data_IF_471113146717
#
_entry.id   IF_471113146717
#
_cell.length_a   1.000
_cell.length_b   1.000
_cell.length_c   1.000
_cell.angle_alpha   90.00
_cell.angle_beta   90.00
_cell.angle_gamma   90.00
#
_symmetry.space_group_name_H-M   'P 1'
#
loop_
_entity.id
_entity.type
_entity.pdbx_description
1 polymer ?
#
# COMPACT_ATOMS: atom_id res chain seq x y z
N UNK A 1 9.13 16.94 -11.14
CA UNK A 1 9.27 15.60 -12.02
C UNK A 1 10.51 15.02 -12.17
N UNK A 2 10.91 14.02 -12.10
CA UNK A 2 12.10 13.07 -11.97
C UNK A 2 12.66 12.70 -13.01
N UNK A 3 13.60 13.13 -13.85
CA UNK A 3 13.85 12.57 -15.16
C UNK A 3 15.45 11.38 -15.10
N UNK A 4 15.54 10.22 -15.95
CA UNK A 4 16.39 9.71 -15.98
C UNK A 4 16.78 9.72 -17.76
N UNK A 5 18.73 9.21 -17.65
CA UNK A 5 19.10 9.40 -19.09
C UNK A 5 19.97 8.28 -18.16
N UNK A 6 20.09 7.95 -19.34
CA UNK A 6 21.72 6.53 -19.61
C UNK A 6 22.41 7.29 -20.73
N UNK A 7 23.32 7.50 -20.25
CA UNK A 7 24.58 7.71 -20.98
C UNK A 7 25.76 6.23 -21.11
N UNK A 8 26.64 6.34 -22.53
CA UNK A 8 27.41 5.31 -22.20
C UNK A 8 28.30 4.79 -21.57
N UNK A 9 28.36 5.52 -20.50
CA UNK A 9 29.19 5.22 -19.17
C UNK A 9 29.06 5.24 -17.71
N UNK A 10 27.39 5.77 -17.56
CA UNK A 10 26.70 6.74 -16.48
C UNK A 10 25.47 6.62 -16.52
N UNK A 11 24.42 6.19 -15.33
CA UNK A 11 23.29 6.18 -15.15
C UNK A 11 23.11 7.75 -14.04
N UNK A 12 22.17 8.58 -14.87
CA UNK A 12 22.15 9.96 -14.33
C UNK A 12 20.51 9.97 -13.65
N UNK A 13 20.52 10.74 -12.46
CA UNK A 13 19.56 10.45 -11.79
C UNK A 13 19.07 12.57 -11.63
N UNK A 14 18.14 13.46 -12.21
CA UNK A 14 17.99 14.39 -11.97
C UNK A 14 16.91 14.84 -10.99
N UNK A 15 16.70 16.02 -10.67
CA UNK A 15 15.91 16.93 -9.54
C UNK A 15 16.33 18.15 -9.87
N UNK A 16 15.57 19.33 -9.87
CA UNK A 16 15.60 20.41 -10.29
C UNK A 16 17.51 21.15 -9.87
N UNK A 17 18.62 20.82 -10.89
CA UNK A 17 19.35 21.40 -11.16
C UNK A 17 20.98 20.80 -9.97
N UNK A 18 20.09 19.62 -9.41
CA UNK A 18 21.28 19.00 -8.83
C UNK A 18 22.06 17.12 -9.65
N UNK A 19 22.74 17.19 -9.44
CA UNK A 19 23.05 15.69 -10.32
C UNK A 19 24.35 14.75 -9.55
N UNK A 20 23.98 13.16 -9.24
CA UNK A 20 24.96 12.76 -9.08
C UNK A 20 25.14 11.11 -9.52
N UNK A 21 26.38 11.10 -9.91
CA UNK A 21 26.70 10.53 -11.32
C UNK A 21 26.97 8.95 -9.83
N UNK A 22 26.96 7.79 -10.85
CA UNK A 22 26.63 6.32 -9.86
C UNK A 22 27.35 5.94 -10.83
N UNK A 23 28.61 5.54 -11.36
CA UNK A 23 29.17 5.07 -11.79
C UNK A 23 29.15 2.73 -11.50
N UNK A 24 28.83 2.44 -12.54
CA UNK A 24 28.82 1.39 -13.32
C UNK A 24 29.86 0.47 -13.49
N UNK A 25 30.11 -1.25 -12.86
CA UNK A 25 30.94 -1.35 -13.69
C UNK A 25 30.61 -2.25 -14.92
N UNK A 26 31.78 -2.37 -15.82
CA UNK A 26 30.96 -2.69 -17.15
C UNK A 26 30.58 -4.13 -17.51
N UNK A 27 30.57 -5.09 -16.18
CA UNK A 27 29.83 -6.50 -16.45
C UNK A 27 28.39 -6.04 -16.12
N UNK A 28 27.51 -4.99 -15.08
CA UNK A 28 26.51 -5.09 -15.05
C UNK A 28 25.95 -4.14 -16.29
N UNK A 29 26.91 -3.04 -16.95
CA UNK A 29 26.55 -2.35 -18.00
C UNK A 29 26.43 -2.95 -19.19
N UNK A 30 26.71 -4.52 -19.57
CA UNK A 30 26.70 -5.15 -20.59
C UNK A 30 25.03 -6.16 -20.27
N UNK A 31 24.94 -6.32 -18.88
CA UNK A 31 23.67 -7.47 -18.16
C UNK A 31 22.67 -6.31 -18.56
N UNK A 32 22.06 -5.09 -18.49
CA UNK A 32 21.20 -3.96 -18.51
C UNK A 32 20.88 -3.86 -20.39
N UNK A 33 22.22 -3.48 -21.26
CA UNK A 33 22.38 -3.33 -22.56
C UNK A 33 21.66 -4.31 -23.40
N UNK A 34 21.54 -6.01 -22.75
CA UNK A 34 21.03 -6.97 -23.48
C UNK A 34 19.26 -7.23 -23.04
N UNK A 35 18.87 -6.68 -22.27
CA UNK A 35 17.71 -6.67 -21.22
C UNK A 35 16.66 -5.80 -21.63
N UNK A 36 16.06 -6.49 -22.80
CA UNK A 36 14.66 -5.66 -23.26
C UNK A 36 13.10 -5.61 -22.50
N UNK A 37 13.56 -6.09 -21.15
CA UNK A 37 12.39 -6.01 -20.16
C UNK A 37 12.01 -4.88 -19.16
N UNK A 38 11.49 -3.67 -19.78
CA UNK A 38 11.18 -2.68 -18.73
C UNK A 38 10.88 -2.66 -17.32
N UNK A 39 10.17 -3.87 -16.67
CA UNK A 39 9.95 -4.20 -15.85
C UNK A 39 11.31 -4.23 -14.80
N UNK A 40 11.94 -5.30 -15.50
CA UNK A 40 13.82 -5.29 -14.59
C UNK A 40 14.18 -3.88 -14.41
N UNK A 41 14.29 -3.36 -15.57
CA UNK A 41 15.06 -2.12 -14.89
C UNK A 41 14.28 -1.19 -13.80
N UNK A 42 12.94 -1.20 -13.83
CA UNK A 42 11.86 -0.82 -12.77
C UNK A 42 12.43 -1.30 -10.94
N UNK A 43 12.51 -2.56 -11.22
CA UNK A 43 12.90 -3.59 -9.89
C UNK A 43 14.37 -3.14 -10.02
N UNK A 44 15.21 -2.96 -10.58
CA UNK A 44 16.65 -2.93 -9.97
C UNK A 44 16.76 -1.25 -9.52
N UNK A 45 16.09 -0.18 -9.87
CA UNK A 45 15.79 0.83 -9.32
C UNK A 45 15.07 0.43 -7.98
N UNK A 46 14.04 0.29 -7.93
CA UNK A 46 13.63 0.10 -6.45
C UNK A 46 14.49 -1.18 -5.24
N UNK A 47 15.49 -1.42 -5.23
CA UNK A 47 16.42 -2.64 -5.15
C UNK A 47 17.74 -1.53 -4.69
N UNK A 48 18.10 -0.72 -5.59
CA UNK A 48 19.18 0.23 -4.94
C UNK A 48 18.74 1.40 -3.94
N UNK A 49 17.18 1.73 -4.25
CA UNK A 49 16.86 2.39 -3.12
C UNK A 49 16.87 1.90 -2.09
N UNK A 50 16.45 0.68 -1.75
CA UNK A 50 16.59 0.02 -0.74
C UNK A 50 17.83 -0.18 0.16
N UNK A 51 18.78 -0.07 -0.81
CA UNK A 51 20.47 -0.38 -0.51
C UNK A 51 20.61 0.81 0.23
N UNK A 52 20.50 1.99 -0.43
CA UNK A 52 20.78 3.50 -0.28
C UNK A 52 20.16 4.29 1.24
N UNK A 53 19.38 3.47 2.06
CA UNK A 53 19.11 3.45 2.97
C UNK A 53 18.16 5.17 3.28
N UNK A 54 17.81 5.50 1.91
CA UNK A 54 16.73 6.60 1.37
C UNK A 54 15.42 6.23 2.12
N UNK A 55 15.25 6.90 3.38
CA UNK A 55 13.67 7.18 4.03
C UNK A 55 12.41 6.69 3.01
N UNK A 56 11.62 5.54 2.95
CA UNK A 56 10.63 5.55 2.04
C UNK A 56 9.80 6.77 2.41
N UNK A 57 9.83 7.42 1.55
CA UNK A 57 8.71 8.83 1.62
C UNK A 57 7.47 8.37 1.97
N UNK A 58 6.56 8.68 3.18
CA UNK A 58 5.75 8.57 3.46
C UNK A 58 4.57 9.48 2.76
N UNK A 59 3.85 8.74 2.29
CA UNK A 59 2.64 9.15 1.13
C UNK A 59 2.36 8.94 -0.26
N UNK A 60 3.26 7.72 -0.72
CA UNK A 60 2.38 7.27 -1.75
C UNK A 60 0.74 7.04 -1.40
N UNK A 61 0.18 7.32 -2.47
CA UNK A 61 -1.64 7.58 -2.06
C UNK A 61 -1.63 5.62 -2.20
N UNK A 62 -2.64 4.88 -1.12
CA UNK A 62 -2.87 3.70 -1.92
C UNK A 62 -3.64 3.77 -2.90
N UNK A 63 -3.32 3.56 -4.10
CA UNK A 63 -3.76 3.56 -5.54
C UNK A 63 -4.36 1.94 -5.80
N UNK A 64 -5.12 1.63 -5.98
CA UNK A 64 -5.90 0.34 -6.49
C UNK A 64 -4.85 -0.13 -7.37
N UNK A 65 -4.46 -1.28 -7.05
CA UNK A 65 -3.37 -2.00 -8.25
C UNK A 65 -3.68 -3.21 -8.14
N UNK A 66 -3.73 -4.02 -9.74
CA UNK A 66 -3.82 -5.34 -9.79
C UNK A 66 -2.81 -5.88 -9.18
N UNK A 67 -3.67 -7.06 -8.64
CA UNK A 67 -2.59 -8.57 -8.11
C UNK A 67 -1.20 -8.22 -8.99
N UNK A 68 -1.57 -8.46 -10.38
CA UNK A 68 -0.47 -8.80 -10.62
C UNK A 68 1.39 -7.01 -10.42
N UNK A 69 0.68 -6.49 -10.06
CA UNK A 69 1.22 -5.53 -9.58
C UNK A 69 2.36 -5.52 -8.17
N UNK A 70 1.62 -6.47 -7.22
CA UNK A 70 1.46 -6.27 -6.05
C UNK A 70 2.37 -7.17 -5.60
N UNK A 71 3.06 -7.44 -4.67
CA UNK A 71 4.39 -8.11 -3.74
C UNK A 71 3.33 -8.01 -2.09
N UNK A 72 4.56 -9.26 -1.76
CA UNK A 72 4.36 -9.30 -0.15
C UNK A 72 5.00 -7.79 0.71
N UNK A 73 4.06 -7.20 1.45
CA UNK A 73 4.90 -5.82 2.41
C UNK A 73 5.55 -6.40 3.34
N UNK A 74 6.18 -5.40 4.04
CA UNK A 74 6.74 -5.93 5.60
C UNK A 74 5.89 -6.30 6.12
N UNK A 75 4.75 -5.22 6.13
CA UNK A 75 3.80 -5.55 7.26
C UNK A 75 2.66 -7.07 6.94
N UNK A 76 2.30 -7.38 5.87
CA UNK A 76 2.35 -8.70 5.55
C UNK A 76 3.08 -9.62 6.02
N UNK A 77 4.24 -9.62 6.14
CA UNK A 77 5.78 -10.43 6.50
C UNK A 77 5.30 -10.65 7.68
N UNK A 78 5.29 -9.69 8.85
CA UNK A 78 5.35 -9.50 9.93
C UNK A 78 3.95 -10.00 10.28
N UNK A 79 3.02 -9.83 9.71
CA UNK A 79 1.47 -10.08 9.93
C UNK A 79 1.49 -12.10 10.11
N UNK A 80 2.08 -12.30 8.48
CA UNK A 80 2.20 -14.24 8.60
C UNK A 80 2.68 -14.69 9.87
N UNK A 81 4.28 -14.01 10.23
CA UNK A 81 5.21 -14.59 11.21
C UNK A 81 4.16 -14.61 12.64
N UNK A 82 3.55 -13.46 13.16
CA UNK A 82 2.82 -13.21 14.26
C UNK A 82 1.68 -14.66 14.59
N UNK A 83 1.51 -15.15 13.53
CA UNK A 83 0.36 -16.42 13.25
C UNK A 83 0.61 -18.00 13.13
N UNK A 84 2.35 -17.84 12.61
CA UNK A 84 2.69 -19.17 12.33
C UNK A 84 3.69 -19.31 13.65
N UNK A 85 4.63 -18.15 14.65
CA UNK A 85 5.07 -18.87 15.11
C UNK A 85 6.63 -18.62 14.76
N UNK A 86 7.57 -18.90 15.62
CA UNK A 86 8.77 -19.54 15.07
C UNK A 86 9.85 -20.61 15.51
N UNK A 87 10.10 -21.53 14.87
CA UNK A 87 10.70 -22.86 15.28
C UNK A 87 11.89 -22.89 14.95
N UNK A 88 13.07 -23.00 16.13
CA UNK A 88 14.53 -22.29 15.15
C UNK A 88 14.94 -24.10 14.77
N UNK A 89 14.20 -25.41 15.30
CA UNK A 89 14.43 -26.79 14.72
C UNK A 89 13.30 -27.04 14.09
N UNK A 90 13.48 -28.00 13.32
CA UNK A 90 12.92 -28.79 12.21
C UNK A 90 11.52 -29.89 13.24
N UNK A 91 10.56 -29.62 13.36
CA UNK A 91 9.50 -30.71 13.89
C UNK A 91 8.51 -31.65 12.73
N UNK A 92 7.68 -31.93 13.26
CA UNK A 92 6.67 -32.88 12.54
C UNK A 92 5.36 -31.97 12.64
N UNK A 93 4.29 -31.59 11.60
CA UNK A 93 3.46 -30.59 12.47
C UNK A 93 1.70 -31.37 11.67
N UNK A 94 1.76 -32.88 11.48
CA UNK A 94 1.32 -33.81 11.04
C UNK A 94 1.03 -33.74 9.73
N UNK A 95 1.23 -33.22 8.83
CA UNK A 95 1.39 -33.36 7.61
C UNK A 95 2.37 -33.02 6.76
N UNK A 96 3.88 -32.17 7.52
CA UNK A 96 5.46 -32.07 6.56
C UNK A 96 5.84 -32.09 8.17
N UNK A 97 7.34 -31.89 7.43
CA UNK A 97 8.76 -31.57 8.42
C UNK A 97 8.90 -29.95 8.31
N UNK A 98 8.51 -29.25 9.17
CA UNK A 98 8.29 -27.84 9.37
C UNK A 98 9.38 -27.02 10.13
N UNK A 99 9.91 -26.10 9.67
CA UNK A 99 11.11 -25.11 10.47
C UNK A 99 10.76 -23.69 10.04
N UNK A 100 11.45 -22.89 10.76
CA UNK A 100 11.25 -20.97 11.14
C UNK A 100 9.42 -20.95 11.24
N UNK A 101 9.39 -20.54 10.02
CA UNK A 101 7.70 -19.74 10.15
C UNK A 101 6.83 -20.96 9.69
N UNK A 102 7.00 -21.87 9.78
CA UNK A 102 6.18 -22.97 9.14
C UNK A 102 6.66 -23.67 7.60
N UNK A 103 7.97 -23.07 7.12
CA UNK A 103 8.38 -23.45 5.94
C UNK A 103 9.07 -24.75 5.81
N UNK A 104 9.29 -25.61 4.64
CA UNK A 104 9.33 -27.00 4.59
C UNK A 104 11.20 -26.88 5.29
N UNK A 105 11.38 -27.76 6.37
CA UNK A 105 12.54 -28.25 6.82
C UNK A 105 13.16 -29.07 5.82
N UNK A 106 12.80 -30.16 4.84
CA UNK A 106 13.38 -30.98 3.74
C UNK A 106 13.21 -32.11 4.58
N UNK A 107 13.28 -33.47 3.94
CA UNK A 107 13.49 -34.98 4.55
C UNK A 107 14.61 -35.18 5.34
N UNK A 108 15.49 -34.93 4.60
CA UNK A 108 16.99 -35.19 5.00
C UNK A 108 17.28 -34.75 6.08
N UNK A 109 16.54 -33.17 6.30
CA UNK A 109 17.15 -32.15 7.48
C UNK A 109 16.33 -32.98 8.77
N UNK A 110 15.40 -33.03 9.34
CA UNK A 110 14.34 -33.31 9.93
C UNK A 110 14.91 -34.90 10.60
N UNK A 111 15.30 -36.01 9.95
CA UNK A 111 15.91 -37.01 10.28
C UNK A 111 16.92 -37.34 11.05
N UNK A 112 18.05 -36.07 10.80
CA UNK A 112 19.53 -35.76 11.12
C UNK A 112 19.26 -35.29 12.83
N UNK A 113 18.07 -33.73 13.40
CA UNK A 113 17.60 -34.06 14.41
C UNK A 113 18.75 -32.72 14.95
N UNK A 114 19.71 -32.03 13.98
CA UNK A 114 20.77 -31.33 13.40
C UNK A 114 20.90 -29.82 13.02
N UNK A 115 19.50 -29.63 12.24
CA UNK A 115 18.94 -28.42 11.21
C UNK A 115 18.50 -27.83 12.02
N UNK A 116 19.23 -26.72 12.48
CA UNK A 116 18.68 -25.12 12.68
C UNK A 116 18.92 -23.79 11.92
N UNK A 117 17.83 -23.31 12.04
CA UNK A 117 17.72 -21.41 11.57
C UNK A 117 17.31 -20.42 12.68
N UNK A 118 18.25 -19.17 11.88
CA UNK A 118 17.78 -18.48 12.74
C UNK A 118 16.36 -17.33 12.29
N UNK A 119 15.93 -16.75 13.11
CA UNK A 119 14.74 -15.66 12.49
C UNK A 119 14.89 -14.99 11.28
N UNK A 120 16.13 -14.33 10.95
CA UNK A 120 16.78 -13.66 9.89
C UNK A 120 16.39 -14.48 8.85
N UNK A 121 17.22 -16.13 9.02
CA UNK A 121 17.33 -17.10 7.99
C UNK A 121 15.64 -17.53 7.44
N UNK A 122 15.11 -17.91 8.55
CA UNK A 122 13.74 -18.14 8.47
C UNK A 122 12.67 -17.87 7.88
N UNK A 123 12.59 -15.94 7.93
CA UNK A 123 12.11 -14.67 7.41
C UNK A 123 12.60 -14.66 5.27
N UNK A 124 13.79 -14.82 5.57
CA UNK A 124 14.49 -15.10 3.93
C UNK A 124 13.64 -16.80 3.36
N UNK A 125 13.50 -17.70 3.72
CA UNK A 125 13.27 -18.84 3.53
C UNK A 125 11.68 -18.87 3.23
N UNK A 126 10.99 -17.85 4.32
CA UNK A 126 9.35 -18.09 4.07
C UNK A 126 8.88 -16.93 2.99
N UNK A 127 9.98 -15.41 2.34
CA UNK A 127 9.91 -14.67 1.64
C UNK A 127 10.01 -15.43 -0.07
N UNK A 128 10.55 -16.74 0.26
CA UNK A 128 11.00 -16.92 -0.94
C UNK A 128 9.68 -18.01 -1.51
N UNK A 129 9.30 -18.29 -0.45
CA UNK A 129 8.30 -19.52 -0.41
C UNK A 129 6.70 -18.58 -0.55
N UNK A 130 6.81 -17.49 -0.51
CA UNK A 130 5.55 -16.66 -0.45
C UNK A 130 5.67 -16.31 -2.15
N UNK A 131 6.88 -15.91 -2.43
CA UNK A 131 7.18 -15.42 -3.98
C UNK A 131 6.87 -16.45 -4.91
N UNK A 132 7.79 -17.97 -4.40
CA UNK A 132 7.18 -18.65 -5.31
C UNK A 132 6.43 -19.31 -5.88
N UNK A 133 5.53 -19.50 -4.84
CA UNK A 133 4.48 -20.77 -4.41
C UNK A 133 2.96 -19.50 -4.43
N UNK A 134 3.05 -19.04 -3.69
CA UNK A 134 1.61 -18.45 -2.67
C UNK A 134 1.16 -17.39 -3.40
N UNK A 135 2.10 -16.35 -3.77
CA UNK A 135 1.48 -15.31 -4.81
C UNK A 135 1.11 -15.30 -6.24
N UNK A 136 1.49 -16.54 -6.62
CA UNK A 136 1.41 -16.59 -8.16
C UNK A 136 0.05 -17.57 -8.04
N UNK A 137 -0.39 -17.95 -6.81
CA UNK A 137 -2.08 -18.64 -6.56
C UNK A 137 -2.92 -17.54 -6.36
N UNK A 138 -2.57 -16.75 -5.23
CA UNK A 138 -3.35 -15.28 -5.32
C UNK A 138 -3.67 -14.42 -7.09
N UNK A 139 -2.48 -14.22 -7.67
CA UNK A 139 -2.88 -13.93 -8.97
C UNK A 139 -3.65 -14.36 -10.09
N UNK A 140 -3.54 -15.56 -9.76
CA UNK A 140 -4.45 -16.39 -10.76
C UNK A 140 -5.47 -16.25 -9.81
N UNK A 141 -6.07 -16.69 -8.81
CA UNK A 141 -7.39 -16.23 -8.35
C UNK A 141 -8.25 -15.16 -8.41
N UNK A 142 -7.13 -14.13 -8.40
CA UNK A 142 -7.68 -13.11 -8.15
C UNK A 142 -7.50 -11.95 -9.52
N UNK A 143 -7.40 -12.77 -10.94
CA UNK A 143 -7.05 -11.99 -12.04
C UNK A 143 -7.92 -11.01 -12.46
N UNK A 144 -7.63 -9.64 -12.81
CA UNK A 144 -8.14 -8.34 -13.01
C UNK A 144 -8.99 -7.54 -12.23
N UNK A 145 -9.00 -8.30 -10.93
CA UNK A 145 -9.32 -7.55 -9.87
C UNK A 145 -8.68 -6.68 -9.32
N UNK A 146 -8.75 -5.09 -9.28
CA UNK A 146 -8.40 -4.33 -8.27
C UNK A 146 -8.16 -4.39 -6.96
N UNK A 147 -7.07 -4.25 -5.87
CA UNK A 147 -7.19 -4.10 -4.54
C UNK A 147 -5.88 -3.11 -4.52
N UNK A 148 -6.15 -2.93 -3.10
CA UNK A 148 -4.60 -2.10 -2.62
C UNK A 148 -3.63 -3.16 -1.23
N UNK A 149 -2.92 -2.61 -1.47
CA UNK A 149 -1.23 -3.65 -0.23
C UNK A 149 -2.01 -4.39 0.62
N UNK A 150 -3.19 -3.31 1.75
CA UNK A 150 -3.57 -4.74 2.86
C UNK A 150 -4.58 -5.60 2.35
N UNK A 151 -4.84 -5.85 1.29
CA UNK A 151 -5.99 -6.69 0.65
C UNK A 151 -5.28 -7.86 0.05
N UNK A 152 -4.01 -6.94 -0.80
CA UNK A 152 -2.87 -8.22 -1.33
C UNK A 152 -2.57 -8.94 -0.11
N UNK A 153 -2.23 -8.84 0.85
CA UNK A 153 -1.34 -8.86 2.21
C UNK A 153 -2.07 -9.93 2.64
N UNK A 154 -3.51 -9.89 2.97
CA UNK A 154 -4.67 -10.17 3.61
C UNK A 154 -4.43 -11.58 2.88
N UNK A 155 -4.39 -11.10 1.59
CA UNK A 155 -4.96 -12.59 0.44
C UNK A 155 -3.74 -13.65 0.87
N UNK A 156 -2.45 -13.10 0.49
CA UNK A 156 -1.48 -13.97 0.86
C UNK A 156 -1.19 -14.44 1.71
N UNK A 157 -1.63 -13.59 3.48
CA UNK A 157 -1.55 -14.94 4.51
C UNK A 157 -2.66 -15.67 4.57
N UNK A 158 -3.51 -15.95 3.94
CA UNK A 158 -4.95 -16.80 4.00
C UNK A 158 -4.29 -18.07 3.35
N UNK A 159 -3.63 -17.56 2.10
CA UNK A 159 -2.85 -18.26 0.91
C UNK A 159 -2.11 -19.46 1.50
N UNK A 160 -1.06 -18.86 2.84
CA UNK A 160 0.04 -19.38 2.91
C UNK A 160 -0.28 -20.28 4.01
N UNK A 161 -1.56 -19.79 5.16
CA UNK A 161 -2.30 -20.36 6.35
C UNK A 161 -3.27 -21.94 5.10
N UNK A 162 -3.50 -21.92 4.41
CA UNK A 162 -4.51 -22.78 3.75
C UNK A 162 -3.90 -23.40 2.52
N UNK A 163 -2.98 -23.29 2.44
CA UNK A 163 -1.77 -23.97 1.14
C UNK A 163 -2.61 -23.63 -0.26
N UNK A 164 -3.43 -23.08 -0.43
CA UNK A 164 -3.91 -22.04 -1.46
C UNK A 164 -4.70 -23.46 -2.45
N UNK A 165 -5.58 -24.29 -1.69
CA UNK A 165 -7.05 -25.01 -2.66
C UNK A 165 -7.30 -24.26 -4.17
N UNK A 166 -7.48 -24.68 -4.85
CA UNK A 166 -7.30 -24.13 -6.14
C UNK A 166 -8.69 -23.20 -6.79
N UNK A 167 -9.27 -22.96 -5.62
CA UNK A 167 -10.53 -22.26 -5.72
C UNK A 167 -11.01 -21.61 -3.94
N UNK A 168 -10.35 -22.26 -3.27
CA UNK A 168 -10.59 -21.01 -2.00
C UNK A 168 -10.43 -20.03 -1.63
N UNK A 169 -9.12 -19.31 -2.63
CA UNK A 169 -9.33 -17.42 -2.14
C UNK A 169 -10.40 -17.21 -3.73
N UNK A 170 -10.71 -17.67 -4.86
CA UNK A 170 -11.49 -17.17 -5.24
C UNK A 170 -12.87 -16.95 -5.16
N UNK A 171 -13.02 -17.96 -4.25
CA UNK A 171 -14.83 -18.05 -4.05
C UNK A 171 -14.63 -17.87 -2.05
N UNK A 172 -13.69 -16.67 -1.49
CA UNK A 172 -13.57 -16.45 -0.50
C UNK A 172 -14.60 -15.21 -0.45
N UNK A 173 -15.06 -15.09 0.61
CA UNK A 173 -15.94 -13.75 1.16
C UNK A 173 -15.14 -12.61 0.73
N UNK A 174 -14.13 -12.43 1.06
CA UNK A 174 -12.96 -11.27 0.58
C UNK A 174 -12.89 -10.95 -0.78
N UNK A 175 -12.75 -11.92 -1.87
CA UNK A 175 -12.69 -11.83 -3.23
C UNK A 175 -14.42 -11.52 -3.42
N UNK A 176 -15.26 -12.13 -2.98
CA UNK A 176 -16.59 -11.51 -3.22
C UNK A 176 -16.74 -10.41 -2.98
N UNK A 177 -16.29 -9.64 -2.00
CA UNK A 177 -16.40 -8.12 -1.81
C UNK A 177 -15.64 -7.61 -3.22
N UNK A 178 -14.48 -6.97 -3.54
CA UNK A 178 -13.91 -7.17 -4.54
C UNK A 178 -14.04 -7.00 -5.89
N UNK A 179 -15.20 -7.91 -5.94
CA UNK A 179 -15.92 -8.14 -7.22
C UNK A 179 -17.76 -7.58 -7.09
N UNK A 180 -17.31 -6.43 -5.67
CA UNK A 180 -18.90 -6.04 -5.83
C UNK A 180 -20.05 -7.18 -5.39
N UNK A 181 -19.84 -8.51 -5.18
CA UNK A 181 -21.06 -9.61 -4.88
C UNK A 181 -21.57 -9.12 -3.35
N UNK A 182 -20.63 -9.12 -2.48
CA UNK A 182 -21.30 -8.58 -0.87
C UNK A 182 -20.75 -7.24 -0.52
N UNK A 183 -21.55 -6.75 0.96
CA UNK A 183 -20.74 -6.05 1.53
C UNK A 183 -19.51 -6.41 2.28
N UNK A 184 -19.00 -5.09 2.77
CA UNK A 184 -17.82 -5.39 3.73
C UNK A 184 -18.15 -5.90 4.34
N UNK A 185 -18.90 -5.70 5.42
CA UNK A 185 -19.93 -6.50 6.42
C UNK A 185 -19.96 -7.81 6.78
N UNK A 186 -20.60 -7.98 5.37
CA UNK A 186 -20.83 -9.25 5.03
C UNK A 186 -19.98 -10.21 5.22
N UNK A 187 -18.83 -9.40 3.95
CA UNK A 187 -17.89 -10.25 4.21
C UNK A 187 -16.99 -10.82 4.99
N UNK A 188 -16.69 -9.80 5.87
CA UNK A 188 -15.71 -9.65 7.26
C UNK A 188 -16.91 -10.38 8.06
N UNK A 189 -17.92 -11.06 8.37
CA UNK A 189 -18.48 -11.91 9.10
C UNK A 189 -18.31 -13.15 8.59
N UNK A 190 -18.87 -13.17 6.97
CA UNK A 190 -18.58 -14.64 6.70
C UNK A 190 -17.33 -15.15 6.51
N UNK A 191 -16.30 -14.42 6.09
CA UNK A 191 -14.92 -14.81 6.26
C UNK A 191 -14.19 -15.64 7.40
N UNK A 192 -14.72 -14.79 8.84
CA UNK A 192 -14.65 -15.59 9.83
C UNK A 192 -14.86 -17.06 10.13
N UNK A 193 -15.53 -17.41 9.30
CA UNK A 193 -15.82 -18.80 9.22
C UNK A 193 -15.76 -19.67 8.00
N UNK A 194 -15.29 -18.73 7.38
CA UNK A 194 -14.34 -19.63 6.35
C UNK A 194 -13.14 -20.52 6.61
N UNK A 195 -13.18 -20.97 7.04
CA UNK A 195 -12.16 -22.23 7.88
C UNK A 195 -12.76 -23.66 7.58
N UNK A 196 -11.44 -24.45 7.00
CA UNK A 196 -11.83 -25.85 6.82
C UNK A 196 -12.53 -26.67 8.51
N UNK A 197 -13.36 -27.67 8.15
CA UNK A 197 -13.52 -28.24 9.47
C UNK A 197 -12.95 -29.04 9.49
N UNK A 198 -13.26 -29.74 10.75
CA UNK A 198 -12.21 -31.39 10.85
C UNK A 198 -13.77 -32.03 10.29
N UNK A 199 -12.85 -32.93 9.47
CA UNK A 199 -13.78 -34.09 9.00
C UNK A 199 -14.63 -34.95 10.04
N UNK A 200 -13.58 -35.98 10.95
CA UNK A 200 -14.00 -36.77 11.77
C UNK A 200 -14.80 -36.14 13.32
N UNK A 201 -14.84 -34.77 13.58
CA UNK A 201 -15.75 -34.35 14.53
C UNK A 201 -16.33 -33.28 14.06
N UNK A 202 -16.41 -32.72 12.67
CA UNK A 202 -17.56 -31.39 12.66
C UNK A 202 -17.15 -30.45 13.10
N UNK A 203 -15.98 -30.45 13.99
CA UNK A 203 -15.69 -29.56 14.69
C UNK A 203 -14.72 -28.31 14.04
N UNK A 204 -14.72 -26.33 14.24
CA UNK A 204 -14.48 -25.70 13.75
C UNK A 204 -13.25 -25.05 14.73
N UNK A 205 -12.12 -24.76 14.34
CA UNK A 205 -10.77 -24.39 14.75
C UNK A 205 -10.94 -22.99 15.75
N UNK A 206 -11.23 -22.68 16.97
CA UNK A 206 -11.44 -21.08 17.12
C UNK A 206 -10.34 -20.36 16.94
N UNK A 207 -8.51 -20.97 16.69
CA UNK A 207 -7.76 -20.29 16.52
C UNK A 207 -8.15 -19.44 14.55
N UNK A 208 -8.39 -20.75 14.08
CA UNK A 208 -8.89 -20.12 12.61
C UNK A 208 -9.95 -19.45 12.50
N UNK A 209 -10.68 -19.49 13.49
CA UNK A 209 -11.81 -18.47 13.41
C UNK A 209 -11.19 -16.86 13.40
N UNK A 210 -10.39 -16.91 14.27
CA UNK A 210 -9.65 -15.65 14.78
C UNK A 210 -8.48 -15.08 13.99
N UNK A 211 -7.98 -16.20 13.37
CA UNK A 211 -6.83 -15.55 12.48
C UNK A 211 -7.62 -15.10 11.09
N UNK A 212 -9.03 -15.68 10.73
CA UNK A 212 -9.59 -15.55 9.77
C UNK A 212 -10.15 -13.50 10.13
N UNK A 213 -11.03 -13.68 11.12
CA UNK A 213 -11.27 -12.03 11.53
C UNK A 213 -10.13 -11.24 11.52
N UNK A 214 -8.79 -11.33 12.01
CA UNK A 214 -7.81 -10.51 11.80
C UNK A 214 -7.01 -10.52 10.34
N UNK A 215 -7.41 -11.24 9.78
CA UNK A 215 -7.39 -11.05 8.14
C UNK A 215 -7.99 -10.74 6.94
N UNK A 216 -9.04 -10.35 7.61
CA UNK A 216 -10.43 -9.48 7.03
C UNK A 216 -10.10 -8.09 7.76
N UNK A 217 -9.67 -8.49 9.35
CA UNK A 217 -9.33 -6.51 9.99
C UNK A 217 -7.87 -6.41 8.74
N UNK A 218 -7.16 -6.55 8.55
CA UNK A 218 -6.08 -6.43 8.03
C UNK A 218 -6.37 -6.04 6.56
N UNK A 219 -7.35 -6.78 5.77
CA UNK A 219 -7.77 -6.88 4.45
C UNK A 219 -8.41 -4.92 4.36
N UNK A 220 -9.71 -4.97 5.12
CA UNK A 220 -10.25 -3.84 5.28
C UNK A 220 -9.55 -2.66 6.43
N UNK A 221 -8.40 -3.09 6.93
CA UNK A 221 -7.50 -1.61 7.62
C UNK A 221 -7.19 -0.61 6.81
N UNK A 222 -7.12 -0.65 4.75
CA UNK A 222 -6.57 0.39 4.23
C UNK A 222 -8.10 0.30 3.72
N UNK A 223 -9.32 0.55 3.88
CA UNK A 223 -10.40 0.87 3.79
C UNK A 223 -11.19 1.08 4.99
N UNK A 224 -12.00 2.90 5.39
CA UNK A 224 -11.99 3.14 6.52
C UNK A 224 -13.83 2.84 5.95
N UNK A 225 -14.43 1.79 7.01
CA UNK A 225 -15.76 1.43 6.66
C UNK A 225 -16.83 2.62 7.27
N UNK A 226 -15.89 4.00 7.76
CA UNK A 226 -16.68 5.11 7.64
C UNK A 226 -17.08 6.00 7.20
N UNK A 227 -17.63 7.01 6.93
CA UNK A 227 -17.56 8.34 6.84
C UNK A 227 -16.36 8.92 6.98
N UNK A 228 -15.58 9.36 6.21
CA UNK A 228 -14.20 10.45 7.55
C UNK A 228 -15.45 11.17 7.99
N UNK A 229 -14.62 11.73 9.02
CA UNK A 229 -14.90 12.12 10.90
C UNK A 229 -14.56 13.64 10.49
N UNK A 230 -13.44 14.42 10.11
CA UNK A 230 -13.17 15.31 9.83
C UNK A 230 -11.93 15.86 8.74
N UNK A 231 -11.78 16.78 7.79
CA UNK A 231 -11.01 17.16 7.34
C UNK A 231 -10.48 18.92 7.57
N UNK A 232 -9.28 18.92 7.12
CA UNK A 232 -8.55 20.35 7.83
C UNK A 232 -7.45 20.55 6.85
N UNK A 233 -7.90 21.92 6.04
CA UNK A 233 -6.88 22.78 5.08
C UNK A 233 -5.94 23.30 6.13
N UNK A 234 -4.83 23.54 5.56
CA UNK A 234 -3.87 25.57 6.55
C UNK A 234 -3.02 25.38 5.28
N UNK A 235 -2.57 27.06 5.17
CA UNK A 235 -1.80 27.21 4.86
C UNK A 235 -0.35 27.48 5.17
N UNK A 236 0.86 27.64 3.91
CA UNK A 236 2.05 27.93 4.91
C UNK A 236 2.49 28.98 5.48
N UNK A 237 1.78 30.03 5.27
CA UNK A 237 1.71 31.28 5.48
C UNK A 237 0.72 32.04 5.98
N UNK A 238 0.41 33.44 6.24
CA UNK A 238 -0.64 34.22 6.29
C UNK A 238 -1.08 35.37 5.37
N UNK A 239 0.11 35.67 4.94
CA UNK A 239 -0.01 36.64 3.37
C UNK A 239 1.07 36.66 2.40
N UNK A 240 0.32 36.38 1.19
CA UNK A 240 0.97 36.56 -0.07
C UNK A 240 0.69 37.87 -1.13
N UNK A 241 2.04 37.79 -1.83
CA UNK A 241 1.74 38.65 -3.26
C UNK A 241 1.09 38.07 -4.26
N UNK A 242 0.52 39.05 -5.01
CA UNK A 242 0.17 38.86 -6.08
C UNK A 242 1.15 38.16 -6.94
N UNK A 243 1.02 36.36 -7.89
CA UNK A 243 1.70 35.98 -8.41
C UNK A 243 2.46 34.83 -7.75
N UNK A 244 2.37 34.91 -6.05
CA UNK A 244 3.54 33.94 -5.57
C UNK A 244 2.23 33.03 -5.62
N UNK A 245 3.27 31.37 -5.20
CA UNK A 245 2.57 29.92 -5.16
C UNK A 245 2.22 29.97 -3.83
N UNK A 246 1.12 29.79 -3.21
CA UNK A 246 0.63 29.50 -2.19
C UNK A 246 0.33 27.83 -2.23
N UNK A 247 0.71 27.17 -1.06
CA UNK A 247 0.79 25.74 -0.89
C UNK A 247 -0.64 25.49 0.11
N UNK A 248 -1.68 24.45 -0.20
CA UNK A 248 -2.79 23.78 0.69
C UNK A 248 -2.46 23.08 1.32
N UNK A 249 -2.50 22.74 2.83
CA UNK A 249 -1.82 21.21 3.25
C UNK A 249 -3.44 20.46 3.57
N UNK A 250 -3.62 19.88 2.97
CA UNK A 250 -4.88 19.03 3.36
C UNK A 250 -4.22 18.21 4.36
N UNK A 251 -5.74 17.31 5.05
CA UNK A 251 -5.15 16.35 5.99
C UNK A 251 -6.87 16.10 6.04
N UNK A 252 -6.91 14.92 6.75
CA UNK A 252 -8.37 13.93 7.13
C UNK A 252 -8.17 13.09 8.30
N UNK A 253 -9.14 12.42 8.70
CA UNK A 253 -9.21 11.17 9.25
C UNK A 253 -10.36 10.02 8.22
N UNK A 254 -10.13 9.52 7.58
CA UNK A 254 -10.72 8.19 6.88
C UNK A 254 -11.43 8.62 5.61
N UNK A 255 -10.51 9.95 5.15
CA UNK A 255 -10.88 9.85 3.57
C UNK A 255 -9.94 9.24 2.57
N UNK A 256 -10.11 8.81 1.27
CA UNK A 256 -8.91 8.85 0.34
C UNK A 256 -8.77 9.62 -0.67
N UNK A 257 -9.13 10.86 -0.80
CA UNK A 257 -9.28 11.84 -1.60
C UNK A 257 -9.71 13.14 -0.85
N UNK A 258 -9.55 14.19 -1.72
CA UNK A 258 -10.09 15.77 -1.61
C UNK A 258 -10.39 16.17 -2.67
N UNK A 259 -11.47 17.15 -2.62
CA UNK A 259 -12.04 18.11 -3.44
C UNK A 259 -11.40 19.51 -2.74
N UNK A 260 -10.58 20.35 -3.26
CA UNK A 260 -10.69 21.66 -2.92
C UNK A 260 -11.22 22.46 -3.64
N UNK A 261 -12.02 23.57 -2.47
CA UNK A 261 -12.94 24.08 -3.18
C UNK A 261 -11.91 25.79 -2.69
N UNK A 262 -12.32 26.86 -3.55
CA UNK A 262 -11.25 27.93 -3.91
C UNK A 262 -12.16 28.77 -4.16
N UNK A 263 -12.60 30.14 -3.35
CA UNK A 263 -13.64 31.20 -3.67
C UNK A 263 -12.78 32.71 -3.70
N UNK A 264 -13.53 33.62 -4.26
CA UNK A 264 -13.52 34.82 -4.33
C UNK A 264 -13.75 35.68 -3.36
N UNK A 265 -14.03 36.86 -2.20
CA UNK A 265 -14.56 37.38 -1.73
C UNK A 265 -15.02 38.60 -2.75
N UNK A 266 -16.40 38.40 -2.89
CA UNK A 266 -16.86 39.28 -3.59
C UNK A 266 -17.14 40.96 -2.47
N UNK A 267 -17.32 42.36 -3.13
CA UNK A 267 -17.64 43.57 -2.16
C UNK A 267 -18.89 43.40 -1.47
N UNK A 268 -19.67 42.69 -1.79
CA UNK A 268 -21.00 42.66 -1.24
C UNK A 268 -21.28 41.57 0.12
N UNK A 269 -19.65 40.81 0.37
CA UNK A 269 -19.75 40.01 1.74
C UNK A 269 -19.91 38.54 0.63
N UNK A 270 -20.39 38.52 -0.53
CA UNK A 270 -20.89 37.32 -1.23
C UNK A 270 -19.62 36.14 -1.79
N UNK A 271 -19.93 35.31 -2.29
CA UNK A 271 -18.26 34.19 -3.11
C UNK A 271 -18.56 34.03 -4.29
N UNK A 272 -17.36 33.84 -4.77
CA UNK A 272 -17.82 32.89 -6.09
C UNK A 272 -16.55 32.09 -6.96
N UNK A 273 -16.93 30.99 -7.06
CA UNK A 273 -15.86 30.15 -6.86
C UNK A 273 -14.89 30.50 -7.96
N UNK A 274 -13.33 30.34 -7.82
CA UNK A 274 -12.30 30.13 -8.50
C UNK A 274 -11.66 29.24 -8.77
N UNK A 275 -12.09 28.45 -8.00
CA UNK A 275 -10.80 26.83 -8.71
C UNK A 275 -11.76 25.90 -7.61
N UNK A 276 -12.26 24.67 -8.19
CA UNK A 276 -12.31 23.67 -7.58
C UNK A 276 -11.01 22.36 -8.30
N UNK A 277 -10.49 21.64 -7.39
CA UNK A 277 -9.34 20.72 -7.31
C UNK A 277 -9.91 19.41 -6.66
N UNK A 278 -9.57 18.32 -7.84
CA UNK A 278 -9.56 17.40 -7.30
C UNK A 278 -8.69 16.61 -7.01
N UNK A 279 -7.54 15.97 -5.78
CA UNK A 279 -6.53 15.22 -5.60
C UNK A 279 -6.82 14.33 -4.26
N UNK A 280 -5.57 13.32 -4.83
CA UNK A 280 -5.63 12.82 -3.57
C UNK A 280 -3.77 12.81 -3.00
N UNK A 281 -3.33 13.57 -3.07
CA UNK A 281 -1.97 14.08 -2.75
C UNK A 281 -2.25 14.69 -1.26
N UNK A 282 -1.58 14.96 -0.63
CA UNK A 282 -1.62 16.15 0.71
C UNK A 282 -1.63 17.27 0.66
N UNK A 283 -1.39 18.38 -0.61
CA UNK A 283 -1.28 19.38 -0.89
C UNK A 283 -1.69 19.82 -2.04
N UNK A 284 -2.23 21.01 -2.24
CA UNK A 284 -2.25 21.37 -3.42
C UNK A 284 -1.41 22.70 -3.58
N UNK A 285 -0.98 23.47 -4.72
CA UNK A 285 -0.06 24.51 -4.82
C UNK A 285 -0.65 25.25 -6.20
N UNK A 286 -0.92 26.66 -5.92
CA UNK A 286 -1.49 27.48 -6.99
C UNK A 286 -1.11 28.89 -6.69
N UNK A 287 -0.82 29.71 -7.76
CA UNK A 287 -0.76 31.31 -7.59
C UNK A 287 -2.03 31.54 -7.79
N UNK A 288 -1.78 33.51 -7.54
CA UNK A 288 -3.03 34.36 -7.41
C UNK A 288 -2.40 35.45 -7.91
N UNK A 289 -3.51 35.56 -9.18
CA UNK A 289 -2.89 37.08 -9.65
C UNK A 289 -3.20 38.22 -9.50
N UNK A 290 -4.48 38.31 -8.77
CA UNK A 290 -5.41 39.30 -8.69
C UNK A 290 -5.28 39.40 -6.90
N UNK A 291 -4.82 40.31 -6.55
CA UNK A 291 -5.04 41.15 -5.08
C UNK A 291 -6.88 40.64 -4.49
N UNK A 292 -6.70 40.91 -3.32
CA UNK A 292 -8.00 40.56 -2.62
C UNK A 292 -8.20 39.31 -1.79
N UNK A 293 -9.60 39.32 -1.32
CA UNK A 293 -9.68 38.24 -0.14
C UNK A 293 -10.09 37.04 -1.07
N UNK A 294 -9.69 35.75 0.00
CA UNK A 294 -10.13 34.25 -0.64
C UNK A 294 -10.55 33.95 0.60
N UNK A 295 -11.14 32.65 0.49
CA UNK A 295 -11.04 31.48 1.17
C UNK A 295 -10.86 30.13 0.22
N UNK A 296 -10.41 29.14 1.73
CA UNK A 296 -10.75 28.07 1.09
C UNK A 296 -11.54 26.74 2.07
N UNK A 297 -12.21 25.97 1.14
CA UNK A 297 -12.33 24.66 2.20
C UNK A 297 -11.98 23.53 1.05
N UNK A 298 -11.70 22.23 1.98
CA UNK A 298 -11.82 21.14 1.21
C UNK A 298 -12.63 19.96 1.95
N UNK A 299 -13.39 19.48 0.64
CA UNK A 299 -14.01 18.12 1.22
C UNK A 299 -13.50 16.69 1.11
N UNK A 300 -13.34 16.23 1.87
CA UNK A 300 -12.50 14.91 1.97
C UNK A 300 -13.77 13.53 1.62
N UNK A 301 -13.04 12.36 0.80
CA UNK A 301 -14.27 11.27 0.72
C UNK A 301 -14.28 10.48 0.66
N UNK A 302 -15.05 9.19 0.61
CA UNK A 302 -14.69 7.61 0.65
C UNK A 302 -15.69 7.13 0.24
N UNK A 303 -15.83 5.84 -0.09
CA UNK A 303 -16.89 5.07 -0.34
C UNK A 303 -18.66 4.82 0.23
N UNK A 304 -18.08 5.51 1.71
CA UNK A 304 -19.04 5.71 2.76
C UNK A 304 -19.88 6.79 3.13
N UNK A 305 -19.11 8.11 3.10
CA UNK A 305 -19.41 9.50 2.76
C UNK A 305 -17.86 10.46 2.61
N UNK A 306 -18.78 11.11 3.13
CA UNK A 306 -17.86 12.82 2.86
C UNK A 306 -17.77 13.67 4.37
N UNK A 307 -16.92 14.64 4.34
CA UNK A 307 -16.75 15.63 5.26
C UNK A 307 -16.03 16.77 5.26
N UNK A 308 -16.54 17.85 5.56
CA UNK A 308 -15.71 19.25 4.79
C UNK A 308 -15.41 19.58 6.08
N UNK A 309 -13.91 20.59 5.59
CA UNK A 309 -13.70 21.17 6.67
C UNK A 309 -14.15 22.31 7.10
N UNK A 310 -13.91 22.81 7.74
CA UNK A 310 -13.73 24.39 8.08
C UNK A 310 -13.14 25.25 6.90
N UNK A 311 -13.62 26.24 6.55
CA UNK A 311 -12.98 27.34 5.90
C UNK A 311 -12.44 28.47 6.40
N UNK A 312 -11.28 28.19 5.66
CA UNK A 312 -9.91 29.08 6.14
C UNK A 312 -9.92 30.55 5.06
N UNK A 313 -9.82 31.52 5.79
CA UNK A 313 -9.31 32.66 4.82
C UNK A 313 -8.17 33.36 4.78
N UNK A 314 -8.10 33.99 3.53
CA UNK A 314 -6.52 34.60 3.42
C UNK A 314 -6.54 35.82 2.74
N UNK A 315 -5.60 36.64 2.30
CA UNK A 315 -5.04 37.67 1.39
C UNK A 315 -4.29 37.77 0.55
N UNK A 316 -4.27 38.10 -0.75
CA UNK A 316 -3.24 38.37 -1.29
C UNK A 316 -2.97 39.50 -1.78
N UNK A 317 -2.32 40.63 -1.95
CA UNK A 317 -1.51 41.51 -1.71
C UNK A 317 -1.02 41.89 -2.60
N UNK A 318 -0.99 43.30 -3.63
CA UNK A 318 -0.61 43.99 -4.21
C UNK A 318 1.32 44.46 -4.16
N UNK A 319 1.54 44.07 -2.86
CA UNK A 319 2.96 45.03 -2.37
C UNK A 319 2.83 43.94 -1.14
N UNK A 320 4.27 44.07 -0.55
CA UNK A 320 4.49 42.79 0.49
C UNK A 320 3.74 43.66 1.77
N UNK A 321 3.37 43.51 2.89
CA UNK A 321 2.87 43.67 3.78
C UNK A 321 3.61 43.79 4.89
#
# INVERSE_FOLDING_TARGET
MWYYKFMDTSFVVFKKGKYTNFGLNEKELVQMKTCRRKWLARWLAACIAVVLGMGMCAGLPVSAATSAELTISQNGIDFIKAREGFSAKCYYDGAQSSIGYGTKCGTKAHASGLHSITKAAAEVAMRQEIVSSYIPNVRRQTSGLQMNQNQFDALVSFTYNTGGGTSMIKNSPLVKYLRGEMSQAAAASAFESYVVTNSATGKVDSGLKNRRRLEAKLFFSGVNPNPPKWAKVTLDHYAWMAGETLTFNLSSEGGVAYTVGIDTENADGGRTRIDTHDTRDTSYSRSFNNPGKYSCYITTYNEYGLADSERIYFEVYDKKP
#
